data_IF_998943032325
#
_entry.id   IF_998943032325
#
_cell.length_a   1.000
_cell.length_b   1.000
_cell.length_c   1.000
_cell.angle_alpha   90.00
_cell.angle_beta   90.00
_cell.angle_gamma   90.00
#
_symmetry.space_group_name_H-M   'P 1'
#
loop_
_entity.id
_entity.type
_entity.pdbx_description
1 polymer ?
#
# COMPACT_ATOMS: atom_id res chain seq x y z
N UNK A 1 7.79 56.53 -55.98
CA UNK A 1 8.48 55.09 -55.66
C UNK A 1 8.45 55.21 -54.17
N UNK A 2 7.57 54.51 -53.76
CA UNK A 2 8.12 53.53 -52.41
C UNK A 2 6.61 53.24 -51.76
N UNK A 3 6.46 52.19 -51.68
CA UNK A 3 5.19 51.77 -51.01
C UNK A 3 5.58 51.39 -49.30
N UNK A 4 4.62 51.97 -48.77
CA UNK A 4 4.20 51.43 -47.35
C UNK A 4 3.81 49.87 -46.96
N UNK A 5 4.60 49.08 -46.10
CA UNK A 5 4.63 47.94 -45.98
C UNK A 5 3.86 47.97 -44.85
N UNK A 6 3.10 46.95 -44.47
CA UNK A 6 1.69 47.04 -43.27
C UNK A 6 2.01 46.21 -42.06
N UNK A 7 2.20 46.73 -40.49
CA UNK A 7 2.86 45.96 -39.55
C UNK A 7 1.54 44.61 -39.00
N UNK A 8 0.63 43.98 -39.97
CA UNK A 8 -0.56 43.30 -39.42
C UNK A 8 -0.22 42.04 -39.47
N UNK A 9 1.07 41.29 -39.73
CA UNK A 9 1.61 39.54 -40.04
C UNK A 9 2.49 39.15 -38.74
N UNK A 10 2.57 40.37 -37.71
CA UNK A 10 3.12 39.52 -36.38
C UNK A 10 2.41 38.81 -35.18
N UNK A 11 1.13 39.41 -35.22
CA UNK A 11 0.36 38.95 -34.30
C UNK A 11 -0.45 37.62 -34.49
N UNK A 12 -0.37 36.81 -35.39
CA UNK A 12 -1.56 35.96 -35.11
C UNK A 12 -0.34 34.70 -35.18
N UNK A 13 0.81 34.72 -35.31
CA UNK A 13 1.51 33.68 -35.07
C UNK A 13 2.21 33.31 -33.45
N UNK A 14 1.75 34.21 -32.69
CA UNK A 14 2.20 34.28 -31.47
C UNK A 14 1.30 33.50 -30.52
N UNK A 15 -0.17 33.96 -30.95
CA UNK A 15 -1.74 32.58 -30.49
C UNK A 15 -1.68 31.76 -30.68
N UNK A 16 -0.87 31.30 -31.88
CA UNK A 16 -0.96 29.54 -32.20
C UNK A 16 -0.09 28.97 -31.52
N UNK A 17 1.31 29.54 -30.67
CA UNK A 17 2.42 29.07 -30.23
C UNK A 17 1.64 29.12 -28.77
N UNK A 18 1.01 30.25 -27.96
CA UNK A 18 0.82 30.15 -26.78
C UNK A 18 -0.15 29.20 -26.61
N UNK A 19 -1.45 28.77 -27.40
CA UNK A 19 -2.49 27.73 -27.40
C UNK A 19 -1.57 25.97 -26.97
N UNK A 20 -0.76 25.86 -27.83
CA UNK A 20 0.00 24.74 -28.15
C UNK A 20 0.82 24.54 -26.72
N UNK A 21 1.72 25.20 -26.48
CA UNK A 21 2.08 25.75 -24.58
C UNK A 21 1.35 25.42 -24.18
N UNK A 22 0.07 25.64 -23.66
CA UNK A 22 -0.78 25.63 -22.79
C UNK A 22 -1.68 24.12 -22.60
N UNK A 23 -1.66 23.67 -24.04
CA UNK A 23 -2.14 22.04 -24.16
C UNK A 23 -1.32 21.45 -23.87
N UNK A 24 0.18 21.61 -23.78
CA UNK A 24 0.99 20.42 -23.66
C UNK A 24 1.33 20.56 -22.22
N UNK A 25 1.34 21.88 -21.49
CA UNK A 25 1.06 22.24 -20.33
C UNK A 25 0.00 21.61 -19.32
N UNK A 26 -0.96 21.65 -20.03
CA UNK A 26 -2.34 20.73 -19.51
C UNK A 26 -2.12 19.59 -19.40
N UNK A 27 -1.63 18.92 -20.20
CA UNK A 27 -1.41 17.31 -20.42
C UNK A 27 -0.29 17.00 -20.09
N UNK A 28 0.86 17.61 -19.38
CA UNK A 28 1.93 17.43 -18.55
C UNK A 28 1.55 17.56 -17.17
N UNK A 29 0.24 18.25 -16.60
CA UNK A 29 -0.11 18.33 -15.20
C UNK A 29 -1.12 17.13 -14.74
N UNK A 30 -2.08 16.25 -15.81
CA UNK A 30 -2.22 15.11 -15.72
C UNK A 30 -2.20 14.11 -15.58
N UNK A 31 -0.51 14.04 -15.78
CA UNK A 31 0.34 12.79 -16.15
C UNK A 31 1.05 12.85 -14.86
N UNK A 32 1.30 13.67 -13.90
CA UNK A 32 1.36 13.29 -12.40
C UNK A 32 0.46 13.26 -11.22
N UNK A 33 -0.56 12.66 -12.08
CA UNK A 33 -1.85 12.00 -10.75
C UNK A 33 -1.34 10.87 -10.57
N UNK A 34 -0.45 9.44 -11.11
CA UNK A 34 -0.16 8.33 -10.48
C UNK A 34 0.47 7.94 -9.24
N UNK A 35 0.13 8.97 -8.45
CA UNK A 35 0.48 8.31 -7.07
C UNK A 35 0.31 6.90 -6.53
N UNK A 36 1.18 6.64 -6.64
CA UNK A 36 1.40 5.27 -5.40
C UNK A 36 1.15 4.94 -4.60
N UNK A 37 -0.47 4.85 -4.71
CA UNK A 37 -1.56 4.74 -3.64
C UNK A 37 -1.53 2.97 -3.35
N UNK A 38 -1.77 2.54 -2.21
CA UNK A 38 -1.97 1.08 -1.56
C UNK A 38 -3.19 1.22 -1.52
N UNK A 39 -4.41 0.76 -1.67
CA UNK A 39 -5.74 0.18 -0.94
C UNK A 39 -6.05 -0.15 -0.05
N UNK A 40 -6.92 0.65 0.60
CA UNK A 40 -7.05 0.31 2.45
C UNK A 40 -8.49 0.16 2.39
N UNK A 41 -9.18 -0.65 3.02
CA UNK A 41 -10.45 -1.23 3.29
C UNK A 41 -10.94 -0.76 4.71
N UNK A 42 -11.61 -0.05 5.50
CA UNK A 42 -12.18 0.60 6.60
C UNK A 42 -12.75 -1.31 7.10
N UNK A 43 -12.01 -1.86 8.26
CA UNK A 43 -12.70 -2.61 8.70
C UNK A 43 -12.27 -2.59 10.69
N UNK A 44 -13.32 -2.92 11.72
CA UNK A 44 -13.25 -3.48 12.84
C UNK A 44 -12.59 -4.95 12.95
N UNK A 45 -11.36 -4.78 13.51
CA UNK A 45 -11.06 -6.45 14.04
C UNK A 45 -11.48 -6.52 15.66
N UNK A 46 -12.39 -7.47 15.51
CA UNK A 46 -12.62 -8.55 17.08
C UNK A 46 -11.32 -9.12 17.59
N UNK A 47 -11.09 -8.19 18.53
CA UNK A 47 -9.89 -8.69 19.95
C UNK A 47 -10.30 -10.44 20.19
N UNK A 48 -8.83 -10.80 20.44
CA UNK A 48 -9.25 -12.51 21.01
C UNK A 48 -9.55 -11.84 22.54
N UNK A 49 -10.53 -12.81 23.16
CA UNK A 49 -10.78 -12.80 24.33
C UNK A 49 -9.57 -13.09 25.33
N UNK A 50 -9.30 -12.41 26.90
CA UNK A 50 -8.74 -12.41 27.46
C UNK A 50 -8.61 -14.26 28.04
N UNK A 51 -9.62 -14.71 27.78
CA UNK A 51 -9.26 -16.09 28.69
C UNK A 51 -9.04 -17.02 27.41
N UNK A 52 -8.84 -17.03 26.11
CA UNK A 52 -8.73 -17.25 24.88
C UNK A 52 -7.37 -18.03 25.13
N UNK A 53 -6.71 -19.11 24.39
CA UNK A 53 -5.34 -19.51 24.52
C UNK A 53 -4.53 -18.68 23.57
N UNK A 54 -3.29 -18.13 23.86
CA UNK A 54 -2.41 -17.59 23.08
C UNK A 54 -2.15 -18.15 22.28
N UNK A 55 -2.73 -18.24 20.99
CA UNK A 55 -1.88 -18.45 19.89
C UNK A 55 -0.63 -18.05 19.46
N UNK A 56 0.67 -18.72 19.19
CA UNK A 56 2.28 -18.05 18.57
C UNK A 56 2.49 -18.85 17.78
N UNK A 57 2.75 -18.11 16.18
CA UNK A 57 3.21 -18.94 15.28
C UNK A 57 4.68 -17.94 15.07
N UNK A 58 5.53 -19.47 14.51
CA UNK A 58 6.68 -18.77 14.89
C UNK A 58 7.37 -19.35 12.74
N UNK A 59 7.50 -18.42 12.13
CA UNK A 59 8.00 -18.43 10.63
C UNK A 59 9.46 -19.27 10.69
N UNK A 60 8.85 -20.51 10.25
CA UNK A 60 10.35 -21.27 9.83
C UNK A 60 11.27 -20.57 8.50
N UNK A 61 10.88 -20.03 7.95
CA UNK A 61 11.55 -19.61 6.98
C UNK A 61 10.97 -17.88 6.49
N UNK A 62 12.24 -16.97 5.76
CA UNK A 62 11.56 -16.08 5.14
C UNK A 62 10.56 -15.94 4.30
N UNK A 63 9.28 -14.90 4.70
CA UNK A 63 8.29 -14.29 3.79
C UNK A 63 8.66 -13.20 3.08
N UNK A 64 8.10 -13.16 1.73
CA UNK A 64 8.33 -11.81 1.30
C UNK A 64 6.83 -12.04 0.35
N UNK A 65 5.81 -11.12 1.38
CA UNK A 65 4.94 -10.38 0.90
C UNK A 65 4.31 -8.87 -0.29
N UNK A 66 4.24 -9.12 -1.75
CA UNK A 66 4.17 -8.48 -2.09
C UNK A 66 2.86 -7.39 -1.98
N UNK A 67 2.96 -5.96 -2.17
CA UNK A 67 2.24 -5.06 -2.45
C UNK A 67 1.50 -4.82 -3.14
N UNK A 68 0.20 -4.42 -3.53
CA UNK A 68 -0.33 -3.56 -4.50
C UNK A 68 0.39 -2.50 -5.43
N UNK A 69 1.51 -1.89 -4.92
CA UNK A 69 2.49 -0.92 -5.20
C UNK A 69 3.39 -1.09 -5.53
N UNK A 70 3.55 -2.50 -6.07
CA UNK A 70 4.87 -3.50 -6.57
C UNK A 70 6.32 -3.75 -5.64
N UNK A 71 6.08 -2.93 -4.39
CA UNK A 71 6.71 -3.24 -3.36
C UNK A 71 6.82 -4.08 -2.83
N UNK A 72 7.34 -4.79 -1.87
CA UNK A 72 7.17 -6.06 -0.87
C UNK A 72 7.58 -5.43 0.21
N UNK A 73 6.98 -6.80 1.60
CA UNK A 73 7.49 -6.50 3.12
C UNK A 73 8.00 -7.51 2.90
N UNK A 74 8.91 -8.45 3.70
CA UNK A 74 9.78 -8.70 4.24
C UNK A 74 9.65 -9.61 5.69
N UNK A 75 9.27 -10.40 6.32
CA UNK A 75 9.04 -10.96 7.32
C UNK A 75 10.20 -12.59 7.51
N UNK A 76 11.05 -11.91 8.69
CA UNK A 76 12.43 -12.84 9.07
C UNK A 76 12.17 -13.87 9.11
N UNK A 77 13.08 -15.21 8.86
CA UNK A 77 12.50 -16.31 9.23
C UNK A 77 13.09 -16.24 10.98
N UNK A 78 12.57 -17.29 11.61
CA UNK A 78 12.58 -17.61 12.86
C UNK A 78 11.87 -16.12 13.45
N UNK A 79 11.19 -15.20 13.21
CA UNK A 79 9.72 -14.31 13.50
C UNK A 79 8.78 -14.68 14.50
N UNK A 80 8.11 -14.33 15.34
CA UNK A 80 7.14 -14.99 16.03
C UNK A 80 6.32 -14.08 16.50
N UNK A 81 4.95 -14.75 16.03
CA UNK A 81 3.44 -13.92 15.87
C UNK A 81 2.57 -14.26 16.97
N UNK A 82 1.36 -13.35 17.41
CA UNK A 82 0.77 -13.41 18.67
C UNK A 82 -0.28 -13.53 17.82
N UNK A 83 -1.59 -13.99 18.22
CA UNK A 83 -2.70 -14.02 17.36
C UNK A 83 -3.41 -13.32 18.49
N UNK A 84 -4.01 -11.67 17.64
CA UNK A 84 -4.75 -11.07 18.57
C UNK A 84 -5.85 -10.70 18.50
N UNK A 85 -6.29 -10.96 17.18
CA UNK A 85 -8.00 -10.60 16.97
C UNK A 85 -7.92 -11.80 15.74
N UNK A 86 -9.21 -11.63 14.74
CA UNK A 86 -9.62 -11.91 13.60
C UNK A 86 -10.29 -10.83 13.06
N UNK A 87 -10.29 -11.14 11.34
CA UNK A 87 -10.99 -10.24 10.51
C UNK A 87 -12.10 -11.06 9.89
N UNK A 88 -12.91 -10.85 8.92
CA UNK A 88 -13.93 -11.47 7.57
C UNK A 88 -12.54 -12.36 6.59
N UNK A 89 -11.39 -11.49 6.96
CA UNK A 89 -10.22 -12.03 5.65
C UNK A 89 -9.46 -13.10 6.37
N UNK A 90 -9.58 -13.25 8.11
CA UNK A 90 -8.67 -14.32 8.71
C UNK A 90 -8.33 -13.91 10.14
N UNK A 91 -7.52 -14.72 10.66
CA UNK A 91 -6.76 -14.32 11.96
C UNK A 91 -5.97 -12.97 11.88
N UNK A 92 -5.24 -11.96 13.06
CA UNK A 92 -4.79 -10.98 12.94
C UNK A 92 -3.34 -11.15 13.84
N UNK A 93 -2.25 -11.51 13.21
CA UNK A 93 -1.36 -11.63 14.49
C UNK A 93 -0.52 -10.54 14.08
N UNK A 94 0.10 -10.14 15.63
CA UNK A 94 0.98 -9.26 16.26
C UNK A 94 2.16 -9.35 16.71
N UNK A 95 3.48 -8.72 15.68
CA UNK A 95 4.68 -9.14 16.05
C UNK A 95 5.15 -9.29 17.23
N UNK A 96 5.98 -10.04 17.94
CA UNK A 96 6.50 -10.26 19.38
C UNK A 96 8.00 -9.66 19.29
N UNK A 97 8.60 -9.42 18.28
CA UNK A 97 9.75 -8.64 18.83
C UNK A 97 10.15 -7.32 18.87
N UNK A 98 8.82 -6.85 18.59
CA UNK A 98 8.51 -5.12 19.02
C UNK A 98 8.09 -4.97 18.24
N UNK A 99 7.78 -3.21 17.33
CA UNK A 99 7.08 -2.65 16.39
C UNK A 99 6.91 -3.14 15.09
N UNK A 100 6.51 -3.98 14.60
CA UNK A 100 6.58 -4.16 12.58
C UNK A 100 5.64 -2.84 12.13
N UNK A 101 6.14 -2.50 10.98
CA UNK A 101 5.99 -1.23 10.50
C UNK A 101 6.12 -1.83 8.77
N UNK A 102 4.89 -1.65 7.60
CA UNK A 102 4.68 -1.32 6.86
C UNK A 102 4.69 -0.15 5.96
N UNK A 103 5.28 0.13 4.71
CA UNK A 103 5.23 1.43 4.09
C UNK A 103 4.01 1.33 3.65
N UNK A 104 2.55 2.15 3.99
CA UNK A 104 1.51 2.63 3.52
C UNK A 104 1.66 4.44 3.74
N UNK A 105 0.90 4.77 2.80
CA UNK A 105 0.25 5.95 2.95
C UNK A 105 0.69 6.86 3.98
N UNK A 106 0.75 5.92 5.51
CA UNK A 106 1.18 6.73 6.61
C UNK A 106 2.12 5.24 7.51
N UNK A 107 2.98 5.82 7.74
CA UNK A 107 4.15 4.80 8.13
C UNK A 107 3.29 4.70 9.65
N UNK A 108 3.13 3.34 10.10
CA UNK A 108 2.28 2.89 11.42
C UNK A 108 2.72 1.50 11.09
N UNK A 109 2.14 0.72 12.44
CA UNK A 109 2.14 -0.51 13.33
C UNK A 109 1.36 -1.34 12.33
N UNK A 110 1.59 -2.60 12.14
CA UNK A 110 0.43 -3.73 10.83
C UNK A 110 0.79 -4.91 11.66
N UNK A 111 -0.15 -5.43 11.79
CA UNK A 111 -0.73 -6.61 11.66
C UNK A 111 -0.84 -7.58 10.43
N UNK A 112 -0.05 -9.09 10.67
CA UNK A 112 -0.38 -10.23 9.54
C UNK A 112 -1.50 -10.73 9.65
N UNK A 113 -2.69 -10.79 8.93
CA UNK A 113 -3.63 -11.33 8.46
C UNK A 113 -3.72 -12.29 7.57
N UNK A 114 -4.01 -13.73 8.66
CA UNK A 114 -3.78 -15.09 7.58
C UNK A 114 -4.90 -15.89 7.83
N UNK A 115 -4.91 -16.84 6.62
CA UNK A 115 -6.00 -17.89 6.72
C UNK A 115 -5.59 -19.00 6.14
N UNK A 116 -5.85 -20.06 6.49
CA UNK A 116 -5.63 -21.52 5.91
C UNK A 116 -4.13 -21.81 5.88
N UNK A 117 -3.25 -20.76 6.54
CA UNK A 117 -1.92 -21.08 6.68
C UNK A 117 -1.30 -20.44 5.23
N UNK A 118 -2.21 -18.97 4.40
CA UNK A 118 -1.71 -18.16 3.69
C UNK A 118 -2.09 -16.72 4.40
N UNK A 119 -0.85 -15.96 4.23
CA UNK A 119 -0.94 -14.21 4.42
C UNK A 119 -1.46 -13.66 3.29
N UNK A 120 -2.58 -13.04 3.61
CA UNK A 120 -3.70 -12.64 2.48
C UNK A 120 -3.29 -10.76 2.89
N UNK A 121 -2.81 -10.15 4.05
CA UNK A 121 -3.07 -9.16 3.85
C UNK A 121 -2.27 -8.30 5.32
N UNK A 122 -2.11 -7.37 5.78
CA UNK A 122 -2.06 -6.62 6.68
C UNK A 122 -3.58 -5.80 7.40
N UNK A 123 -3.71 -5.66 8.61
CA UNK A 123 -4.35 -4.79 9.36
C UNK A 123 -3.47 -3.85 10.05
N UNK A 124 -4.07 -2.61 9.92
CA UNK A 124 -3.75 -1.14 9.97
C UNK A 124 -4.21 -0.67 11.27
N UNK A 125 -3.68 -0.94 13.06
CA UNK A 125 -4.29 -0.67 13.64
C UNK A 125 -4.75 0.67 13.81
N UNK A 126 -3.54 1.55 13.44
CA UNK A 126 -4.02 3.40 13.64
C UNK A 126 -4.64 3.76 12.01
N UNK A 127 -5.07 3.25 11.70
CA UNK A 127 -6.03 2.81 10.25
C UNK A 127 -7.48 2.87 10.96
N UNK A 128 -7.88 1.11 11.40
CA UNK A 128 -9.19 0.61 11.71
C UNK A 128 -8.85 -0.28 9.93
N UNK A 129 -8.09 -0.29 9.56
CA UNK A 129 -8.39 -0.64 8.04
C UNK A 129 -7.21 -2.28 7.94
N UNK A 130 -8.15 -2.67 6.48
CA UNK A 130 -7.32 -3.76 6.42
C UNK A 130 -6.67 -3.61 4.66
N UNK A 131 -5.13 -4.17 4.33
CA UNK A 131 -4.27 -3.68 3.17
C UNK A 131 -4.22 -5.24 2.89
N UNK A 132 -4.84 -5.84 1.67
CA UNK A 132 -4.52 -6.94 1.26
C UNK A 132 -3.40 -6.56 0.54
N UNK A 133 -2.59 -8.05 0.16
CA UNK A 133 -1.29 -8.39 -0.42
C UNK A 133 -1.86 -8.52 -2.39
N UNK A 134 -1.30 -7.88 -2.97
CA UNK A 134 -1.32 -8.16 -4.10
C UNK A 134 -1.99 -10.01 -4.53
N UNK A 135 -1.28 -10.74 -4.15
CA UNK A 135 -1.47 -12.50 -3.83
C UNK A 135 -1.43 -13.03 -2.67
N UNK A 136 -2.05 -13.66 -2.17
CA UNK A 136 -1.69 -14.69 -0.87
C UNK A 136 -0.28 -15.56 -1.36
N UNK A 137 0.43 -15.29 -0.18
CA UNK A 137 1.52 -16.05 0.41
C UNK A 137 1.37 -17.39 1.23
N UNK A 138 2.17 -18.22 1.18
CA UNK A 138 2.21 -19.41 1.91
C UNK A 138 2.82 -19.18 3.27
N UNK A 139 2.38 -18.98 4.58
CA UNK A 139 2.93 -18.85 5.62
C UNK A 139 3.94 -20.48 6.28
N UNK A 140 4.66 -20.24 6.31
CA UNK A 140 5.59 -21.62 6.77
C UNK A 140 5.40 -21.75 8.48
N UNK A 141 4.15 -21.81 8.97
CA UNK A 141 4.24 -21.54 10.42
C UNK A 141 4.52 -22.48 10.90
N UNK A 142 5.43 -22.58 12.04
CA UNK A 142 5.50 -24.08 12.83
C UNK A 142 4.56 -23.41 14.46
N UNK A 143 3.78 -23.93 14.99
CA UNK A 143 2.59 -23.65 15.47
C UNK A 143 3.29 -23.92 16.74
N UNK A 144 3.77 -22.73 18.03
CA UNK A 144 3.83 -22.90 19.54
C UNK A 144 2.59 -22.77 20.23
N UNK A 145 2.84 -24.23 20.95
CA UNK A 145 1.36 -23.82 21.77
C UNK A 145 2.26 -23.65 23.41
#
# INVERSE_FOLDING_TARGET
MSMASSPVHKLEGRFMRAGRALLVAAASAFALAACMSVSTQKIAMVPVAPADPVHTIQLSRVVIAPLPNDSSVTLPAGSQWRRVGALPQGDVYRSQSGLFTVQTRRQGEAYVVATSGKMVGFYLPGEGAFMPLSRPVTLPVEMRQ
#
